data_IF_126387214746
#
_entry.id   IF_126387214746
#
_cell.length_a   1.000
_cell.length_b   1.000
_cell.length_c   1.000
_cell.angle_alpha   90.00
_cell.angle_beta   90.00
_cell.angle_gamma   90.00
#
_symmetry.space_group_name_H-M   'P 1'
#
loop_
_entity.id
_entity.type
_entity.pdbx_description
1 polymer ?
#
# COMPACT_ATOMS: atom_id res chain seq x y z
N UNK A 1 -4.29 -16.82 -10.94
CA UNK A 1 -3.78 -16.10 -9.70
C UNK A 1 -2.17 -16.75 -9.95
N UNK A 2 -1.63 -15.75 -9.67
CA UNK A 2 0.21 -15.78 -9.73
C UNK A 2 0.86 -17.17 -9.11
N UNK A 3 1.30 -17.92 -9.95
CA UNK A 3 2.07 -18.77 -9.26
C UNK A 3 3.71 -18.24 -9.03
N UNK A 4 4.32 -18.32 -8.08
CA UNK A 4 5.96 -18.50 -7.84
C UNK A 4 6.69 -19.48 -7.75
N UNK A 5 7.22 -20.17 -8.30
CA UNK A 5 7.55 -21.56 -7.72
C UNK A 5 8.85 -21.55 -6.56
N UNK A 6 9.35 -20.20 -6.44
CA UNK A 6 9.75 -19.90 -5.17
C UNK A 6 9.41 -18.73 -4.16
N UNK A 7 9.66 -18.93 -3.11
CA UNK A 7 9.33 -17.59 -2.02
C UNK A 7 10.23 -16.44 -2.98
N UNK A 8 11.30 -16.83 -3.33
CA UNK A 8 12.40 -15.90 -3.44
C UNK A 8 12.12 -15.10 -5.36
N UNK A 9 11.22 -15.94 -6.11
CA UNK A 9 10.24 -15.67 -7.08
C UNK A 9 9.34 -14.53 -6.49
N UNK A 10 8.74 -14.57 -6.09
CA UNK A 10 7.23 -13.90 -5.00
C UNK A 10 8.12 -12.91 -5.06
N UNK A 11 9.12 -12.54 -4.21
CA UNK A 11 9.53 -11.61 -3.48
C UNK A 11 10.57 -10.23 -4.40
N UNK A 12 11.13 -11.06 -5.61
CA UNK A 12 11.58 -10.64 -6.87
C UNK A 12 10.40 -9.80 -7.92
N UNK A 13 9.33 -10.82 -7.66
CA UNK A 13 8.01 -9.92 -8.22
C UNK A 13 7.35 -8.41 -7.75
N UNK A 14 7.68 -8.60 -6.27
CA UNK A 14 6.94 -7.71 -5.59
C UNK A 14 7.74 -6.46 -5.82
N UNK A 15 9.54 -6.87 -5.55
CA UNK A 15 10.09 -5.56 -5.82
C UNK A 15 10.10 -5.21 -7.23
N UNK A 16 9.73 -5.58 -8.94
CA UNK A 16 9.76 -5.16 -9.40
C UNK A 16 8.48 -4.77 -10.17
N UNK A 17 7.41 -4.39 -9.45
CA UNK A 17 5.77 -4.08 -9.55
C UNK A 17 5.78 -2.85 -9.90
N UNK A 18 6.98 -2.30 -10.82
CA UNK A 18 6.96 -1.01 -10.96
C UNK A 18 6.80 0.09 -10.53
N UNK A 19 5.61 0.87 -10.63
CA UNK A 19 5.54 2.46 -9.56
C UNK A 19 5.83 2.11 -7.92
N UNK A 20 5.29 1.25 -7.81
CA UNK A 20 4.54 0.53 -6.16
C UNK A 20 5.76 -0.52 -5.91
N UNK A 21 6.85 -0.82 -6.16
CA UNK A 21 8.01 -1.41 -6.08
C UNK A 21 8.31 -0.94 -4.71
N UNK A 22 8.77 -2.22 -3.69
CA UNK A 22 9.14 -2.50 -2.53
C UNK A 22 11.18 -3.05 -3.15
N UNK A 23 11.43 -1.94 -1.98
CA UNK A 23 13.14 -2.44 -1.57
C UNK A 23 13.26 -4.06 -1.64
N UNK A 24 14.16 -4.73 -2.54
CA UNK A 24 14.32 -5.93 -1.94
C UNK A 24 14.59 -6.42 -0.48
N UNK A 25 15.37 -5.89 0.27
CA UNK A 25 15.59 -6.08 1.43
C UNK A 25 14.39 -6.42 2.00
N UNK A 26 13.33 -5.50 2.01
CA UNK A 26 11.93 -5.08 3.03
C UNK A 26 11.28 -5.98 1.90
N UNK A 27 11.32 -6.73 1.17
CA UNK A 27 10.24 -7.89 -0.16
C UNK A 27 10.69 -8.73 0.56
N UNK A 28 12.44 -9.49 1.07
CA UNK A 28 12.55 -10.45 1.44
C UNK A 28 11.82 -10.39 2.64
N UNK A 29 11.56 -9.70 3.79
CA UNK A 29 11.06 -9.78 5.08
C UNK A 29 9.22 -9.75 4.52
N UNK A 30 8.97 -8.88 4.13
CA UNK A 30 7.45 -9.00 3.97
C UNK A 30 6.61 -9.82 3.29
N UNK A 31 7.11 -10.02 2.03
CA UNK A 31 6.34 -10.94 0.67
C UNK A 31 5.53 -12.49 1.38
N UNK A 32 6.74 -13.11 2.40
CA UNK A 32 6.64 -14.16 3.05
C UNK A 32 5.25 -14.77 3.68
N UNK A 33 4.87 -13.26 4.55
CA UNK A 33 3.86 -13.50 5.20
C UNK A 33 2.53 -13.40 4.91
N UNK A 34 2.62 -12.87 3.66
CA UNK A 34 1.26 -12.81 2.59
C UNK A 34 1.30 -14.09 1.53
N UNK A 35 2.25 -15.02 1.51
CA UNK A 35 2.26 -16.16 0.76
C UNK A 35 1.80 -17.47 1.41
N UNK A 36 0.74 -17.87 0.33
CA UNK A 36 0.03 -19.94 0.49
C UNK A 36 0.75 -20.34 -0.54
N UNK A 37 1.27 -22.06 0.10
CA UNK A 37 1.36 -22.89 -0.95
C UNK A 37 0.64 -22.86 -1.85
N UNK A 38 0.58 -23.55 -3.29
CA UNK A 38 -0.44 -24.26 -3.60
C UNK A 38 0.43 -25.66 -4.75
N UNK A 39 -0.13 -26.32 -5.34
CA UNK A 39 -0.54 -27.36 -5.62
C UNK A 39 -1.10 -27.06 -7.17
N UNK A 40 -0.91 -27.36 -8.19
CA UNK A 40 -0.83 -27.02 -9.55
C UNK A 40 -0.71 -28.29 -10.35
N UNK A 41 -1.94 -28.74 -10.69
CA UNK A 41 -1.47 -29.86 -11.50
C UNK A 41 -1.57 -29.49 -13.20
N UNK A 42 -0.34 -29.70 -13.94
CA UNK A 42 -0.03 -28.91 -15.44
C UNK A 42 -0.99 -29.44 -16.21
N UNK A 43 -2.09 -28.88 -16.95
CA UNK A 43 -2.94 -29.28 -17.99
C UNK A 43 -2.61 -30.05 -19.09
N UNK A 44 -1.36 -29.56 -19.25
CA UNK A 44 -0.58 -30.04 -20.67
C UNK A 44 0.23 -31.26 -20.80
N UNK A 45 0.38 -31.46 -19.67
CA UNK A 45 1.39 -32.48 -19.08
C UNK A 45 0.59 -34.11 -19.12
N UNK A 46 -0.59 -34.22 -19.42
CA UNK A 46 -1.51 -35.35 -19.35
C UNK A 46 -0.70 -36.56 -19.96
N UNK A 47 0.63 -36.47 -20.57
CA UNK A 47 0.59 -37.32 -21.65
C UNK A 47 2.64 -37.54 -21.46
N UNK A 48 3.18 -37.34 -20.16
CA UNK A 48 4.11 -37.97 -19.21
C UNK A 48 3.76 -39.17 -18.27
N UNK A 49 4.29 -40.64 -18.97
CA UNK A 49 4.44 -41.21 -18.57
C UNK A 49 4.83 -41.92 -17.06
N UNK A 50 4.82 -40.99 -16.16
CA UNK A 50 5.62 -41.20 -14.69
C UNK A 50 4.56 -40.48 -13.79
N UNK A 51 3.42 -40.31 -14.02
CA UNK A 51 2.25 -39.98 -13.15
C UNK A 51 2.59 -39.20 -12.18
N UNK A 52 3.36 -38.16 -12.16
CA UNK A 52 3.14 -37.39 -11.09
C UNK A 52 3.59 -35.73 -12.02
N UNK A 53 2.74 -34.82 -11.85
CA UNK A 53 2.73 -33.78 -12.62
C UNK A 53 1.87 -32.89 -11.67
N UNK A 54 2.60 -32.45 -10.27
CA UNK A 54 1.75 -31.52 -9.70
C UNK A 54 3.39 -30.61 -9.61
N UNK A 55 3.21 -29.06 -9.79
CA UNK A 55 3.94 -28.25 -9.33
C UNK A 55 3.33 -27.41 -8.22
N UNK A 56 4.58 -28.04 -7.10
CA UNK A 56 4.30 -27.09 -5.72
C UNK A 56 5.10 -26.19 -6.06
N UNK A 57 4.59 -24.94 -4.76
CA UNK A 57 5.07 -23.72 -5.38
C UNK A 57 3.85 -22.56 -4.11
N UNK A 58 4.29 -20.85 -4.27
CA UNK A 58 3.72 -20.47 -3.54
C UNK A 58 2.34 -19.24 -4.52
N UNK A 59 1.77 -18.68 -4.12
CA UNK A 59 0.87 -17.73 -4.04
C UNK A 59 0.36 -16.89 -3.69
N UNK A 60 0.57 -15.40 -3.71
CA UNK A 60 -0.38 -14.17 -2.45
C UNK A 60 -1.48 -14.10 -2.51
N UNK A 61 -1.53 -14.83 -0.85
CA UNK A 61 -2.94 -14.88 -0.53
C UNK A 61 -3.91 -13.41 -0.80
N UNK A 62 -4.77 -13.81 -1.45
CA UNK A 62 -5.75 -12.39 -2.21
C UNK A 62 -6.92 -13.20 -2.34
N UNK A 63 -7.74 -12.92 -2.37
CA UNK A 63 -9.57 -12.48 -2.48
C UNK A 63 -9.42 -12.14 -4.71
N UNK A 64 -9.83 -13.09 -5.29
CA UNK A 64 -9.74 -12.63 -7.03
C UNK A 64 -11.15 -11.42 -7.08
N UNK A 65 -12.10 -11.27 -6.12
CA UNK A 65 -12.97 -10.15 -5.80
C UNK A 65 -12.54 -8.74 -5.69
N UNK A 66 -11.51 -8.92 -5.31
CA UNK A 66 -10.71 -7.40 -5.05
C UNK A 66 -10.09 -7.07 -6.61
N UNK A 67 -10.35 -7.82 -7.36
CA UNK A 67 -9.97 -7.19 -8.97
C UNK A 67 -11.36 -7.16 -9.93
N UNK A 68 -12.19 -7.36 -9.23
CA UNK A 68 -13.47 -6.71 -10.03
C UNK A 68 -13.46 -5.30 -9.71
N UNK A 69 -13.94 -4.55 -11.23
CA UNK A 69 -14.36 -3.10 -10.85
C UNK A 69 -15.84 -2.93 -10.15
N UNK A 70 -15.69 -2.12 -9.65
CA UNK A 70 -16.91 -1.57 -8.66
C UNK A 70 -17.58 -1.03 -10.01
N UNK A 71 -19.16 -1.25 -9.36
CA UNK A 71 -20.15 -0.81 -10.26
C UNK A 71 -20.66 0.72 -10.60
N UNK A 72 -20.34 1.71 -9.06
CA UNK A 72 -20.27 2.74 -9.25
C UNK A 72 -18.81 3.17 -8.85
N UNK A 73 -18.54 3.87 -8.90
CA UNK A 73 -17.34 5.24 -8.27
C UNK A 73 -18.15 6.19 -7.65
N UNK A 74 -17.24 6.88 -6.70
CA UNK A 74 -17.89 7.93 -6.10
C UNK A 74 -17.44 9.29 -7.21
N UNK A 75 -18.24 9.82 -7.22
CA UNK A 75 -18.29 11.25 -7.93
C UNK A 75 -17.16 12.17 -7.01
N UNK A 76 -16.72 13.46 -7.50
CA UNK A 76 -15.94 14.35 -6.98
C UNK A 76 -16.63 15.11 -6.44
N UNK A 77 -18.12 15.44 -6.44
CA UNK A 77 -19.25 15.73 -5.23
C UNK A 77 -18.71 14.73 -4.11
N UNK A 78 -19.40 13.56 -3.63
CA UNK A 78 -19.12 13.21 -3.19
C UNK A 78 -17.91 13.44 -2.32
N UNK A 79 -16.68 13.07 -2.90
CA UNK A 79 -15.42 13.02 -2.21
C UNK A 79 -14.96 14.61 -2.16
N UNK A 80 -15.86 15.48 -2.00
CA UNK A 80 -15.80 16.64 -1.72
C UNK A 80 -16.60 16.94 -0.23
N UNK A 81 -17.87 16.45 -0.45
CA UNK A 81 -18.94 16.22 0.93
C UNK A 81 -18.36 15.70 1.99
N UNK A 82 -17.50 14.30 1.82
CA UNK A 82 -16.82 13.54 2.58
C UNK A 82 -15.29 14.34 3.44
N UNK A 83 -14.60 14.98 2.04
CA UNK A 83 -13.47 15.51 3.03
C UNK A 83 -13.85 16.93 3.90
N UNK A 84 -15.30 17.90 3.47
CA UNK A 84 -15.75 18.43 4.06
C UNK A 84 -16.41 18.58 5.44
N UNK A 85 -16.61 17.29 5.58
CA UNK A 85 -16.82 16.96 7.17
C UNK A 85 -15.95 16.40 8.20
N UNK A 86 -14.70 15.86 7.57
CA UNK A 86 -13.44 15.74 8.58
C UNK A 86 -13.62 16.89 9.53
N UNK A 87 -13.47 16.73 10.61
CA UNK A 87 -13.33 17.89 11.44
C UNK A 87 -12.29 17.52 12.90
N UNK A 88 -11.89 15.91 12.97
CA UNK A 88 -10.04 15.74 13.48
C UNK A 88 -8.95 16.57 12.74
N UNK A 89 -7.98 16.75 13.59
CA UNK A 89 -7.03 16.95 12.73
C UNK A 89 -5.93 15.53 11.91
N UNK A 90 -5.50 16.23 10.64
CA UNK A 90 -4.91 15.15 9.91
C UNK A 90 -3.46 15.48 9.65
N UNK A 91 -3.02 14.46 9.72
CA UNK A 91 -1.41 14.83 8.84
C UNK A 91 -1.51 13.59 7.62
N UNK A 92 -1.06 13.89 6.53
CA UNK A 92 -0.96 13.44 5.25
C UNK A 92 0.83 13.80 5.15
N UNK A 93 1.28 12.30 5.18
CA UNK A 93 2.57 11.91 4.82
C UNK A 93 3.30 11.49 3.33
N UNK A 94 3.29 12.63 2.35
CA UNK A 94 3.51 12.19 0.81
C UNK A 94 5.13 12.35 0.53
N UNK A 95 5.25 10.72 -0.27
CA UNK A 95 6.29 10.59 -0.91
C UNK A 95 6.49 11.50 -1.97
N UNK A 96 7.95 11.21 -1.84
CA UNK A 96 8.81 12.40 -2.95
C UNK A 96 9.01 11.61 -4.58
N UNK A 97 9.09 10.44 -4.15
CA UNK A 97 9.86 9.75 -5.47
C UNK A 97 8.77 9.26 -6.43
N UNK A 98 8.54 9.32 -7.64
CA UNK A 98 7.80 8.62 -8.87
C UNK A 98 6.45 8.75 -8.61
N UNK A 99 5.74 10.11 -9.39
CA UNK A 99 4.31 10.04 -9.38
C UNK A 99 3.63 10.03 -8.78
N UNK A 100 3.78 9.86 -6.94
CA UNK A 100 3.29 9.43 -6.01
C UNK A 100 1.76 10.35 -5.68
N UNK A 101 1.98 11.56 -6.00
CA UNK A 101 0.67 12.42 -6.67
C UNK A 101 0.85 13.26 -7.89
N UNK A 102 0.26 13.59 -8.86
CA UNK A 102 0.03 14.61 -9.37
C UNK A 102 -0.11 15.71 -8.66
N UNK A 103 0.96 16.46 -7.99
CA UNK A 103 1.08 17.51 -7.36
C UNK A 103 -0.53 18.25 -7.19
N UNK A 104 -0.81 18.32 -8.36
CA UNK A 104 -2.08 19.33 -8.48
C UNK A 104 -3.19 18.99 -7.57
N UNK A 105 -3.50 17.80 -7.69
CA UNK A 105 -4.74 16.77 -7.53
C UNK A 105 -4.75 16.76 -5.78
N UNK A 106 -3.73 16.50 -5.16
CA UNK A 106 -3.86 17.12 -3.66
C UNK A 106 -3.50 18.62 -3.48
N UNK A 107 -3.38 19.45 -3.93
CA UNK A 107 -3.24 21.01 -3.59
C UNK A 107 -4.91 21.26 -3.41
N UNK A 108 -5.26 20.84 -4.53
CA UNK A 108 -6.71 21.20 -5.28
C UNK A 108 -8.16 20.45 -3.56
N UNK A 109 -7.39 19.50 -3.54
CA UNK A 109 -8.40 18.31 -2.71
C UNK A 109 -8.43 19.06 -1.24
N UNK A 110 -6.84 19.54 -0.53
CA UNK A 110 -6.74 19.87 0.07
C UNK A 110 -7.54 21.30 0.82
N UNK A 111 -7.83 21.92 -0.10
CA UNK A 111 -8.74 23.22 0.21
C UNK A 111 -10.47 22.85 0.29
N UNK A 112 -10.66 21.33 0.04
CA UNK A 112 -11.79 20.80 0.90
C UNK A 112 -12.05 20.00 2.21
N UNK A 113 -10.91 20.73 2.97
CA UNK A 113 -10.79 20.05 4.69
C UNK A 113 -11.07 21.48 4.83
N UNK A 114 -12.14 22.11 4.60
CA UNK A 114 -12.54 23.55 5.13
C UNK A 114 -12.78 23.44 6.85
N UNK A 115 -13.09 22.03 7.21
CA UNK A 115 -13.55 22.02 8.97
C UNK A 115 -12.21 21.18 9.91
N UNK A 116 -11.16 20.99 9.26
CA UNK A 116 -9.83 20.23 9.83
C UNK A 116 -8.62 21.02 9.32
N UNK A 117 -7.70 21.07 10.59
CA UNK A 117 -6.80 21.09 10.52
C UNK A 117 -5.44 20.10 9.63
N UNK A 118 -4.90 20.27 8.72
CA UNK A 118 -4.39 19.53 7.31
C UNK A 118 -2.38 19.88 7.31
N UNK A 119 -1.74 18.56 7.85
CA UNK A 119 -0.54 19.30 7.72
C UNK A 119 -0.30 18.05 7.14
N UNK A 120 0.38 18.98 5.82
CA UNK A 120 1.18 17.78 4.76
C UNK A 120 2.33 17.81 4.97
N UNK A 121 3.36 16.94 5.09
CA UNK A 121 4.14 16.64 5.35
C UNK A 121 4.78 15.74 3.34
N UNK A 122 5.67 16.64 2.66
CA UNK A 122 6.59 15.42 1.88
C UNK A 122 7.75 15.04 2.27
N UNK A 123 7.73 14.07 2.42
CA UNK A 123 8.76 12.74 3.07
C UNK A 123 9.62 12.25 1.46
N UNK A 124 10.93 12.25 1.58
CA UNK A 124 11.90 10.99 0.68
C UNK A 124 11.50 9.76 1.12
N UNK A 125 11.78 9.60 -0.37
CA UNK A 125 11.36 7.94 -0.55
C UNK A 125 10.08 7.53 -1.56
N UNK A 126 9.95 5.95 -1.64
CA UNK A 126 8.72 5.52 -2.84
C UNK A 126 7.54 5.44 -2.34
N UNK A 127 6.28 5.06 -2.87
CA UNK A 127 4.95 4.76 -2.31
C UNK A 127 4.87 3.89 -1.18
N UNK A 128 6.02 3.12 -0.87
CA UNK A 128 6.14 1.99 0.36
C UNK A 128 7.13 2.70 0.74
N UNK A 129 7.61 3.75 1.16
CA UNK A 129 8.44 4.01 2.21
C UNK A 129 8.07 3.87 3.74
N UNK A 130 7.38 3.75 4.37
CA UNK A 130 7.12 3.22 5.92
C UNK A 130 6.83 2.08 5.93
N UNK A 131 7.40 1.20 4.76
CA UNK A 131 7.50 -0.43 4.83
C UNK A 131 9.30 -0.17 4.75
N UNK A 132 9.71 0.50 4.19
CA UNK A 132 11.19 0.74 4.07
C UNK A 132 11.62 1.15 4.49
N UNK A 133 11.77 2.34 5.41
CA UNK A 133 12.12 3.30 6.65
C UNK A 133 11.34 3.55 7.32
N UNK A 134 10.53 2.56 8.26
CA UNK A 134 9.50 3.13 8.74
C UNK A 134 9.90 3.63 10.32
N UNK A 135 11.19 3.51 11.03
CA UNK A 135 11.86 4.66 11.76
C UNK A 135 11.63 6.33 11.51
N UNK A 136 11.72 6.43 10.12
CA UNK A 136 11.82 7.92 9.34
C UNK A 136 9.95 8.19 9.77
N UNK A 137 9.77 7.23 8.80
CA UNK A 137 7.90 7.89 8.83
C UNK A 137 7.28 7.61 10.35
N UNK A 138 7.55 7.07 11.19
CA UNK A 138 7.20 6.51 12.46
C UNK A 138 7.98 8.47 13.27
N UNK A 139 8.90 8.47 13.40
CA UNK A 139 9.45 9.89 13.84
C UNK A 139 8.58 10.89 13.68
N UNK A 140 7.85 11.23 11.97
CA UNK A 140 7.19 12.44 12.02
C UNK A 140 5.93 12.29 12.09
N UNK A 141 5.56 10.93 12.44
CA UNK A 141 3.99 10.77 12.90
C UNK A 141 4.16 10.94 14.81
N UNK A 142 4.84 10.22 14.95
CA UNK A 142 5.30 10.76 16.43
C UNK A 142 5.17 12.30 17.00
N UNK A 143 6.03 12.55 16.44
CA UNK A 143 6.11 14.32 16.56
C UNK A 143 4.97 14.77 16.58
N UNK A 144 4.33 14.83 15.11
CA UNK A 144 2.84 15.66 15.04
C UNK A 144 2.06 15.21 15.92
N UNK A 145 1.65 13.98 16.81
CA UNK A 145 0.53 13.60 17.21
C UNK A 145 1.24 14.39 18.82
N UNK A 146 2.82 14.49 19.34
CA UNK A 146 3.00 15.21 20.39
C UNK A 146 2.71 16.53 20.33
N UNK A 147 3.20 17.19 19.43
CA UNK A 147 2.51 18.31 18.99
C UNK A 147 1.21 19.00 19.12
N UNK A 148 0.29 17.98 19.13
CA UNK A 148 -1.35 17.97 19.08
C UNK A 148 -1.46 17.91 20.70
N UNK A 149 -1.16 17.29 21.04
CA UNK A 149 -0.95 17.22 22.49
C UNK A 149 -0.56 18.28 23.37
N UNK A 150 0.36 18.94 23.10
CA UNK A 150 1.53 20.11 23.24
C UNK A 150 -0.05 21.55 23.49
N UNK A 151 -0.57 21.17 22.67
CA UNK A 151 -1.79 22.55 22.00
C UNK A 151 -3.22 22.26 23.38
N UNK A 152 -3.18 21.24 24.17
CA UNK A 152 -3.98 20.53 25.29
C UNK A 152 -3.84 20.27 26.26
N UNK A 153 -2.43 20.66 26.64
CA UNK A 153 -2.25 20.85 28.17
C UNK A 153 -3.42 22.30 28.73
N UNK A 154 -4.59 21.98 28.62
CA UNK A 154 -5.39 23.13 29.10
C UNK A 154 -6.09 22.24 30.18
N UNK A 155 -5.09 22.23 31.62
CA UNK A 155 -5.13 22.13 32.76
C UNK A 155 -6.75 21.14 33.36
N UNK A 156 -6.97 20.13 33.26
CA UNK A 156 -7.95 19.53 34.20
C UNK A 156 -7.19 19.39 36.01
#
# INVERSE_FOLDING_TARGET
>A
MAFHPTIESACNARSKGGEFGLHPASAKVLVPRGLRPVEITNPNDAKKSDGNNTLRGWTWSTDQALTIQPAQTLSSAYVRAFLNRVTSPVLALLATEKNSTKSETVSERMAWFCKAKVTVKRIEGSHSVHMENAQMVSGHVCNWILDQDAATIARL
#
